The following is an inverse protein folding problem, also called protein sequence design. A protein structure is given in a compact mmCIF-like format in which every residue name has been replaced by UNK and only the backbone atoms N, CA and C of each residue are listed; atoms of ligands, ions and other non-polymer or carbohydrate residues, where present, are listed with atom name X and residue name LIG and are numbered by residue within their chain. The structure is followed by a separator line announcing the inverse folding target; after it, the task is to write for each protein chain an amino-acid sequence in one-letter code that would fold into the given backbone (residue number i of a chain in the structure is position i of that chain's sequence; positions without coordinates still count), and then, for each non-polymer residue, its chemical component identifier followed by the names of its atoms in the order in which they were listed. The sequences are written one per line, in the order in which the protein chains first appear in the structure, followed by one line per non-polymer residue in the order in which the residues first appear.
data_IF_683036398657
#
_entry.id   IF_683036398657
#
_cell.length_a   1.000
_cell.length_b   1.000
_cell.length_c   1.000
_cell.angle_alpha   90.00
_cell.angle_beta   90.00
_cell.angle_gamma   90.00
#
_symmetry.space_group_name_H-M   'P 1'
#
loop_
_entity.id
_entity.type
_entity.pdbx_description
1 polymer ?
#
# COMPACT_ATOMS: atom_id res chain seq x y z
N UNK A 1 -1.90 -18.38 18.93
CA UNK A 1 -1.94 -16.79 19.28
C UNK A 1 -2.53 -16.49 17.59
N UNK A 2 -3.86 -16.23 17.85
CA UNK A 2 -4.45 -15.48 16.44
C UNK A 2 -3.66 -14.95 15.10
N UNK A 3 -3.01 -15.24 14.05
CA UNK A 3 -2.31 -13.98 13.06
C UNK A 3 -3.58 -13.87 12.50
N UNK A 4 -4.18 -12.96 12.94
CA UNK A 4 -5.41 -11.77 12.36
C UNK A 4 -4.18 -10.48 11.62
N UNK A 5 -4.08 -11.44 10.38
CA UNK A 5 -3.68 -10.10 9.13
C UNK A 5 -3.73 -8.92 9.49
N UNK A 6 -2.37 -8.58 10.65
CA UNK A 6 -2.15 -7.65 11.02
C UNK A 6 -0.71 -6.74 9.71
N UNK A 7 -0.18 -7.97 8.73
CA UNK A 7 0.41 -7.09 7.69
C UNK A 7 -0.80 -7.14 6.12
N UNK A 8 -1.58 -6.63 6.37
CA UNK A 8 -2.83 -6.47 5.28
C UNK A 8 -3.48 -5.08 5.80
N UNK A 9 -3.22 -4.36 5.16
CA UNK A 9 -4.66 -3.09 5.11
C UNK A 9 -4.81 -2.69 3.91
N UNK A 10 -6.48 -2.51 3.80
CA UNK A 10 -7.23 -1.92 2.89
C UNK A 10 -7.59 -0.67 2.71
N UNK A 11 -7.20 0.24 1.47
CA UNK A 11 -7.85 1.51 1.64
C UNK A 11 -8.59 1.59 0.11
N UNK A 12 -9.83 2.52 -0.01
CA UNK A 12 -10.40 2.58 -1.25
C UNK A 12 -9.79 3.63 -1.57
N UNK A 13 -9.07 4.86 -1.21
CA UNK A 13 -8.22 5.69 -1.79
C UNK A 13 -7.37 6.33 -1.06
N UNK A 14 -6.89 7.02 -1.53
CA UNK A 14 -5.40 7.73 -0.61
C UNK A 14 -5.98 8.77 0.43
N UNK A 15 -5.09 8.49 1.41
CA UNK A 15 -5.78 9.62 2.26
C UNK A 15 -4.66 9.50 3.86
N UNK A 16 -4.98 11.03 4.34
CA UNK A 16 -3.34 10.78 5.13
C UNK A 16 -3.48 9.43 6.61
N UNK A 17 -4.61 8.95 6.35
CA UNK A 17 -4.29 7.17 7.12
C UNK A 17 -3.71 6.14 6.67
N UNK A 18 -3.30 6.56 4.87
CA UNK A 18 -2.56 5.74 4.51
C UNK A 18 -0.98 6.24 4.56
N UNK A 19 -0.84 7.02 4.94
CA UNK A 19 0.55 7.67 5.41
C UNK A 19 0.94 7.53 6.61
N UNK A 20 -0.06 7.42 7.42
CA UNK A 20 0.28 6.40 8.53
C UNK A 20 0.41 5.16 9.01
N UNK A 21 -0.35 4.30 7.72
CA UNK A 21 -0.65 2.83 8.06
C UNK A 21 1.23 2.54 7.19
N UNK A 22 1.13 3.18 6.01
CA UNK A 22 2.74 3.38 5.83
C UNK A 22 3.54 3.37 6.31
N UNK A 23 3.98 4.16 7.14
CA UNK A 23 4.83 4.85 8.47
C UNK A 23 4.85 3.61 9.47
N UNK A 24 3.86 3.02 9.64
CA UNK A 24 3.88 1.89 10.76
C UNK A 24 4.47 0.68 9.94
N UNK A 25 4.07 -0.03 9.08
CA UNK A 25 4.47 -0.91 8.57
C UNK A 25 6.02 -0.53 7.61
N UNK A 26 6.49 0.49 7.66
CA UNK A 26 7.82 0.16 7.35
C UNK A 26 8.38 0.46 8.63
N UNK A 27 7.99 1.06 9.80
CA UNK A 27 8.98 0.88 11.17
C UNK A 27 8.74 -0.53 11.50
N UNK A 28 7.50 -1.51 11.26
CA UNK A 28 7.40 -2.58 11.93
C UNK A 28 8.58 -4.08 10.62
N UNK A 29 7.74 -4.95 10.81
CA UNK A 29 7.97 -6.37 10.18
C UNK A 29 7.53 -6.16 8.74
N UNK A 30 7.01 -5.10 8.40
CA UNK A 30 6.39 -4.60 6.77
C UNK A 30 4.91 -5.14 6.67
N UNK A 31 4.26 -4.86 5.38
CA UNK A 31 2.83 -4.98 5.74
C UNK A 31 2.64 -4.71 3.84
N UNK A 32 1.40 -5.03 3.47
CA UNK A 32 1.06 -4.55 2.29
C UNK A 32 -0.29 -3.41 2.59
N UNK A 33 -0.74 -2.65 1.72
CA UNK A 33 -1.46 -1.70 1.83
C UNK A 33 -1.84 -2.03 0.17
N UNK A 34 -3.22 -2.30 0.42
CA UNK A 34 -4.23 -2.33 -0.77
C UNK A 34 -5.02 -0.97 -0.78
N UNK A 35 -4.56 -0.56 -2.51
CA UNK A 35 -5.53 0.67 -2.52
C UNK A 35 -6.40 0.10 -3.67
N UNK A 36 -7.62 1.05 -3.24
CA UNK A 36 -8.76 0.63 -4.18
C UNK A 36 -10.06 -0.87 -3.86
N UNK A 37 -9.57 -0.77 -2.58
CA UNK A 37 -10.06 -1.94 -1.70
C UNK A 37 -11.06 -1.39 -0.86
N UNK A 38 -12.33 -2.01 -0.71
CA UNK A 38 -13.31 -1.59 0.48
C UNK A 38 -12.98 -2.56 1.87
N UNK A 39 -12.87 -1.98 2.86
CA UNK A 39 -13.03 -1.93 4.59
C UNK A 39 -13.34 -4.21 4.27
N UNK A 40 -14.34 -4.41 3.50
CA UNK A 40 -14.67 -6.17 3.50
C UNK A 40 -14.11 -6.52 2.62
N UNK A 41 -12.83 -5.98 1.69
CA UNK A 41 -12.12 -6.81 1.22
C UNK A 41 -12.68 -7.05 -0.59
N UNK A 42 -13.58 -6.18 -0.59
CA UNK A 42 -13.98 -6.05 -2.03
C UNK A 42 -13.70 -4.83 -3.01
N UNK A 43 -13.59 -5.56 -4.02
CA UNK A 43 -12.60 -4.55 -5.02
C UNK A 43 -13.27 -3.29 -5.63
N UNK A 44 -13.21 -2.07 -5.14
CA UNK A 44 -13.47 -1.08 -5.52
C UNK A 44 -13.13 -0.18 -6.81
N UNK A 45 -11.68 -1.14 -7.03
CA UNK A 45 -11.47 -0.28 -8.15
C UNK A 45 -10.61 0.71 -8.47
N UNK A 46 -9.72 1.18 -8.88
CA UNK A 46 -8.66 2.44 -9.47
C UNK A 46 -9.04 2.81 -10.95
N UNK A 47 -9.95 3.97 -11.23
CA UNK A 47 -9.93 4.74 -12.48
C UNK A 47 -8.60 4.43 -12.83
N UNK A 48 -7.56 5.45 -12.44
CA UNK A 48 -6.54 5.98 -13.43
C UNK A 48 -5.06 5.10 -12.54
N UNK A 49 -4.41 3.93 -12.82
CA UNK A 49 -3.63 3.25 -12.46
C UNK A 49 -2.20 3.88 -12.34
N UNK A 50 -1.27 4.32 -13.66
CA UNK A 50 -0.55 5.16 -13.65
C UNK A 50 -0.57 6.07 -12.83
N UNK A 51 -1.79 7.26 -12.32
CA UNK A 51 -1.69 7.99 -11.66
C UNK A 51 -1.86 7.77 -10.29
N UNK A 52 -2.58 6.87 -10.05
CA UNK A 52 -2.34 6.34 -8.60
C UNK A 52 -0.86 5.97 -8.09
N UNK A 53 -0.29 5.00 -9.26
CA UNK A 53 0.96 4.60 -8.98
C UNK A 53 2.09 5.54 -8.12
N UNK A 54 1.76 6.96 -9.25
CA UNK A 54 2.97 7.89 -8.75
C UNK A 54 2.54 9.02 -7.96
N UNK A 55 1.19 8.68 -7.46
CA UNK A 55 0.62 9.57 -6.45
C UNK A 55 1.15 8.85 -5.18
N UNK A 56 1.14 7.60 -4.98
CA UNK A 56 1.84 6.58 -4.10
C UNK A 56 3.44 6.86 -2.96
N UNK A 57 3.85 6.68 -4.70
CA UNK A 57 5.36 7.16 -4.41
C UNK A 57 5.47 8.29 -3.99
N UNK A 58 4.68 9.33 -4.46
CA UNK A 58 4.80 10.89 -4.38
C UNK A 58 4.72 11.21 -3.11
N UNK A 59 3.85 10.34 -2.67
CA UNK A 59 3.49 10.36 -0.86
C UNK A 59 4.28 10.55 -0.01
N UNK A 60 4.61 8.87 -0.09
CA UNK A 60 5.41 8.27 0.89
C UNK A 60 7.19 9.17 0.91
N UNK A 61 7.70 9.41 -0.48
CA UNK A 61 8.95 9.68 -0.57
C UNK A 61 9.13 11.92 -0.03
N UNK A 62 8.10 12.21 -0.10
CA UNK A 62 7.62 13.48 0.54
C UNK A 62 7.48 13.53 1.45
N UNK A 63 6.63 12.73 2.25
CA UNK A 63 5.37 13.15 3.46
C UNK A 63 5.81 12.09 4.74
N UNK A 64 6.64 11.39 4.10
CA UNK A 64 7.32 9.49 5.05
C UNK A 64 9.00 10.47 5.72
N UNK A 65 9.23 10.44 6.93
CA UNK A 65 10.47 10.38 7.03
C UNK A 65 10.75 9.59 8.20
N UNK A 66 12.39 8.82 8.47
CA UNK A 66 13.24 9.21 7.60
C UNK A 66 12.65 8.73 6.14
N UNK A 67 13.89 9.41 4.84
CA UNK A 67 13.32 8.81 3.51
C UNK A 67 13.16 7.54 3.24
N UNK A 68 12.15 7.10 2.71
CA UNK A 68 11.64 5.99 2.41
C UNK A 68 12.16 5.11 1.17
N UNK A 69 13.03 5.98 0.74
CA UNK A 69 13.66 5.60 -1.24
C UNK A 69 14.21 3.89 -0.92
N UNK A 70 14.00 3.11 -1.91
CA UNK A 70 14.15 1.83 -2.15
C UNK A 70 13.94 0.81 -0.80
N UNK A 71 13.05 1.25 0.32
CA UNK A 71 11.95 0.68 1.27
C UNK A 71 11.13 0.14 0.91
N UNK A 72 10.57 0.41 0.12
CA UNK A 72 8.96 0.19 -1.14
C UNK A 72 8.82 -0.11 -2.06
N UNK A 73 8.32 -1.32 -2.33
CA UNK A 73 8.05 -1.33 -3.65
C UNK A 73 6.00 -1.07 -3.73
N UNK A 74 5.98 -0.55 -5.40
CA UNK A 74 4.44 -0.14 -5.59
C UNK A 74 4.32 -1.36 -6.77
N UNK A 75 3.44 -2.46 -6.76
CA UNK A 75 3.28 -3.24 -7.58
C UNK A 75 1.67 -2.89 -8.12
N UNK A 76 1.25 -3.46 -9.38
CA UNK A 76 -0.14 -3.42 -9.35
C UNK A 76 -0.62 -4.60 -9.89
N UNK A 77 -1.38 -5.70 -9.04
CA UNK A 77 -2.46 -6.66 -9.06
C UNK A 77 -3.54 -7.11 -9.28
N UNK A 78 -4.11 -7.85 -10.34
CA UNK A 78 -5.19 -7.96 -10.56
C UNK A 78 -5.78 -8.56 -9.95
N UNK A 79 -7.12 -8.10 -9.10
CA UNK A 79 -8.20 -8.99 -8.06
C UNK A 79 -8.95 -9.25 -8.40
N UNK A 80 -9.95 -10.21 -8.45
CA UNK A 80 -11.29 -10.92 -8.93
C UNK A 80 -11.47 -10.75 -10.22
N UNK A 81 -10.21 -10.65 -11.13
CA UNK A 81 -10.92 -10.59 -12.44
C UNK A 81 -11.79 -9.94 -13.01
N UNK A 82 -11.79 -8.48 -12.08
CA UNK A 82 -12.68 -7.56 -12.49
C UNK A 82 -11.78 -6.21 -12.26
N UNK A 83 -11.56 -6.08 -13.57
CA UNK A 83 -11.29 -4.58 -14.10
C UNK A 83 -11.14 -3.23 -12.97
N UNK A 84 -10.20 -3.93 -12.03
CA UNK A 84 -9.60 -3.48 -10.99
C UNK A 84 -8.58 -3.50 -10.36
N UNK A 85 -7.25 -3.26 -11.04
CA UNK A 85 -5.89 -3.45 -10.19
C UNK A 85 -5.56 -2.76 -9.02
N UNK A 86 -5.01 -3.53 -8.07
CA UNK A 86 -5.31 -2.76 -6.73
C UNK A 86 -3.56 -2.94 -6.57
N UNK A 87 -3.13 -1.79 -6.22
CA UNK A 87 -1.51 -1.53 -4.95
C UNK A 87 -1.73 -1.88 -3.68
N UNK A 88 0.07 -2.70 -3.74
CA UNK A 88 0.51 -3.08 -2.83
C UNK A 88 2.09 -2.81 -2.51
N UNK A 89 2.21 -2.36 -1.30
CA UNK A 89 3.53 -1.71 -0.95
C UNK A 89 4.12 -3.00 -0.28
N UNK A 90 4.94 -3.01 -0.31
CA UNK A 90 5.90 -4.19 0.67
C UNK A 90 7.50 -3.80 0.17
N UNK A 91 7.47 -3.96 1.52
CA UNK A 91 8.66 -3.81 2.42
C UNK A 91 9.92 -4.61 1.78
N UNK A 92 11.17 -3.79 1.36
CA UNK A 92 12.24 -4.70 0.94
C UNK A 92 13.15 -5.05 2.15
N UNK A 93 13.56 -6.00 2.43
CA UNK A 93 14.39 -6.08 3.59
C UNK A 93 15.94 -5.48 3.39
N UNK A 94 16.16 -4.93 4.67
CA UNK A 94 17.61 -4.08 4.25
C UNK A 94 18.35 -5.43 4.01
N UNK A 95 19.03 -5.79 3.03
CA UNK A 95 20.18 -6.56 2.76
C UNK A 95 21.42 -6.15 3.68
N UNK A 96 21.94 -6.50 4.93
CA UNK A 96 23.02 -6.38 5.55
C UNK A 96 24.05 -7.26 4.93
#
# INVERSE_FOLDING_TARGET
MNSENHLVEYKRELSETFERSAIAFLNSTGGHIYIGVNDDGSVYGVKDIDHVQRQVADRILNNIKPNAIGLFEVVTEEKDNKNGNVYFLSQIPLRG
#
